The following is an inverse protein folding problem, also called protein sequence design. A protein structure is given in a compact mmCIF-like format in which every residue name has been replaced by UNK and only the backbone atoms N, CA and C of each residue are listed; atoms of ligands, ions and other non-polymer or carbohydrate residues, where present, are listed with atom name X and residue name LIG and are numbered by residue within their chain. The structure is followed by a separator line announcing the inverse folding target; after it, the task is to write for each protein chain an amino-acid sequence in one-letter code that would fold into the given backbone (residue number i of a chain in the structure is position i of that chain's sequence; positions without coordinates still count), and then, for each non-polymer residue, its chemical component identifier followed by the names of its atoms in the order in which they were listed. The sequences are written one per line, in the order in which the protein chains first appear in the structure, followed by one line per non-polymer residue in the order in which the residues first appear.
data_IF_406125554195
#
_entry.id   IF_406125554195
#
_cell.length_a   1.000
_cell.length_b   1.000
_cell.length_c   1.000
_cell.angle_alpha   90.00
_cell.angle_beta   90.00
_cell.angle_gamma   90.00
#
_symmetry.space_group_name_H-M   'P 1'
#
loop_
_entity.id
_entity.type
_entity.pdbx_description
1 polymer ?
#
# COMPACT_ATOMS: atom_id res chain seq x y z
N UNK A 1 51.73 -20.38 33.02
CA UNK A 1 52.35 -19.09 33.33
C UNK A 1 51.93 -18.64 31.68
N UNK A 2 50.48 -17.58 31.77
CA UNK A 2 49.85 -17.07 30.33
C UNK A 2 50.13 -15.69 30.56
N UNK A 3 50.20 -15.30 29.32
CA UNK A 3 51.23 -13.47 29.35
C UNK A 3 49.90 -13.13 29.12
N UNK A 4 49.39 -12.03 29.80
CA UNK A 4 48.11 -11.09 29.91
C UNK A 4 48.76 -9.86 29.55
N UNK A 5 48.18 -9.99 27.89
CA UNK A 5 48.81 -8.90 26.82
C UNK A 5 48.85 -7.85 27.70
N UNK A 6 49.28 -6.12 27.78
CA UNK A 6 49.24 -5.10 28.83
C UNK A 6 48.48 -4.14 27.57
N UNK A 7 47.28 -3.96 27.63
CA UNK A 7 46.67 -2.66 27.13
C UNK A 7 47.33 -1.43 27.91
N UNK A 8 47.92 -0.58 26.92
CA UNK A 8 47.90 0.59 27.21
C UNK A 8 46.74 1.12 26.65
N UNK A 9 45.87 1.99 27.54
CA UNK A 9 45.16 2.79 27.44
C UNK A 9 45.80 4.33 26.93
N UNK A 10 44.75 5.04 26.03
CA UNK A 10 45.30 5.91 26.00
C UNK A 10 44.77 6.98 26.59
N UNK A 11 45.31 7.61 27.32
CA UNK A 11 45.32 8.69 28.33
C UNK A 11 45.10 10.13 27.90
N UNK A 12 45.14 10.47 26.02
CA UNK A 12 44.52 11.84 25.87
C UNK A 12 43.86 11.65 25.07
N UNK A 13 42.84 12.80 24.37
CA UNK A 13 41.99 13.03 23.40
C UNK A 13 42.53 12.34 22.40
N UNK A 14 42.32 11.52 21.40
CA UNK A 14 42.33 10.34 20.32
C UNK A 14 42.37 11.78 18.99
N UNK A 15 43.63 11.57 18.17
CA UNK A 15 43.39 12.51 16.87
C UNK A 15 42.70 11.23 16.15
N UNK A 16 42.19 12.11 14.88
CA UNK A 16 41.08 11.38 14.29
C UNK A 16 41.56 9.75 13.38
N UNK A 17 42.69 9.80 13.33
CA UNK A 17 43.58 8.31 12.67
C UNK A 17 43.47 7.38 13.67
N UNK A 18 43.92 8.03 14.95
CA UNK A 18 44.01 7.21 16.14
C UNK A 18 42.33 6.56 16.37
N UNK A 19 41.80 7.10 15.90
CA UNK A 19 40.25 6.48 16.73
C UNK A 19 39.66 5.64 15.31
N UNK A 20 40.11 5.35 14.10
CA UNK A 20 40.00 5.23 13.45
C UNK A 20 40.08 3.77 13.02
N UNK A 21 41.66 3.56 13.17
CA UNK A 21 42.69 2.81 13.59
C UNK A 21 42.45 1.33 14.64
N UNK A 22 41.88 2.61 15.85
CA UNK A 22 41.36 1.31 17.25
C UNK A 22 40.36 1.06 16.85
N UNK A 23 39.24 1.50 16.45
CA UNK A 23 38.16 0.87 15.92
C UNK A 23 37.73 -0.18 14.94
N UNK A 24 38.51 0.25 13.82
CA UNK A 24 39.14 -1.11 13.18
C UNK A 24 39.55 -2.58 13.69
N UNK A 25 40.69 -1.99 14.75
CA UNK A 25 41.58 -3.18 15.45
C UNK A 25 40.49 -4.07 16.08
N UNK A 26 39.37 -3.07 16.94
CA UNK A 26 38.36 -3.85 17.77
C UNK A 26 37.68 -4.84 16.89
N UNK A 27 36.76 -3.84 15.71
CA UNK A 27 36.04 -4.17 15.14
C UNK A 27 36.46 -5.37 14.27
N UNK A 28 38.12 -5.55 13.84
CA UNK A 28 38.38 -7.24 13.33
C UNK A 28 38.66 -8.19 14.15
N UNK A 29 38.96 -7.91 15.91
CA UNK A 29 39.29 -8.56 16.99
C UNK A 29 38.27 -8.94 17.10
N UNK A 30 37.15 -8.73 16.93
CA UNK A 30 35.63 -9.23 17.73
C UNK A 30 34.62 -9.47 16.36
N UNK A 31 35.25 -9.07 15.12
CA UNK A 31 34.31 -9.48 13.93
C UNK A 31 33.33 -10.26 14.32
N UNK A 32 32.98 -11.75 14.40
CA UNK A 32 31.63 -12.26 14.40
C UNK A 32 31.02 -12.11 14.97
N UNK A 33 31.04 -11.63 16.51
CA UNK A 33 30.20 -10.78 17.56
C UNK A 33 29.41 -9.77 17.16
N UNK A 34 30.26 -8.62 16.59
CA UNK A 34 29.57 -7.58 16.18
C UNK A 34 28.81 -7.69 15.09
N UNK A 35 29.63 -8.42 14.39
CA UNK A 35 28.21 -8.54 13.01
C UNK A 35 27.09 -9.28 13.31
N UNK A 36 27.29 -10.33 14.19
CA UNK A 36 26.35 -11.35 14.80
C UNK A 36 25.24 -10.14 15.12
N UNK A 37 25.92 -9.34 16.23
CA UNK A 37 24.84 -8.51 16.93
C UNK A 37 24.24 -7.31 15.88
N UNK A 38 24.68 -6.95 15.08
CA UNK A 38 24.29 -6.21 14.33
C UNK A 38 22.93 -6.49 13.19
N UNK A 39 23.22 -8.00 12.53
CA UNK A 39 22.97 -8.79 11.83
C UNK A 39 21.49 -9.11 12.22
N UNK A 40 21.21 -9.51 13.58
CA UNK A 40 20.21 -9.37 14.40
C UNK A 40 19.45 -7.90 14.72
N UNK A 41 20.28 -6.70 14.80
CA UNK A 41 19.17 -5.56 14.97
C UNK A 41 18.91 -5.56 13.51
N UNK A 42 19.44 -5.75 12.53
CA UNK A 42 18.87 -5.41 10.71
C UNK A 42 18.00 -6.40 10.45
N UNK A 43 17.37 -7.44 11.52
CA UNK A 43 16.24 -8.03 11.55
C UNK A 43 15.10 -7.48 11.63
N UNK A 44 15.20 -6.39 12.41
CA UNK A 44 13.83 -5.80 13.62
C UNK A 44 13.66 -4.75 12.36
N UNK A 45 14.46 -4.17 11.32
CA UNK A 45 14.21 -3.77 9.89
C UNK A 45 12.84 -4.08 9.57
N UNK A 46 13.07 -5.83 9.15
CA UNK A 46 12.02 -6.40 8.72
C UNK A 46 10.52 -6.61 9.53
N UNK A 47 10.44 -6.16 10.37
CA UNK A 47 9.13 -6.00 10.94
C UNK A 47 8.04 -5.70 10.22
N UNK A 48 8.11 -3.98 10.51
CA UNK A 48 6.92 -3.61 9.17
C UNK A 48 6.72 -4.43 7.88
N UNK A 49 7.89 -4.96 7.36
CA UNK A 49 7.28 -5.78 6.39
C UNK A 49 6.51 -6.92 6.03
N UNK A 50 6.84 -7.56 7.52
CA UNK A 50 6.38 -9.09 7.89
C UNK A 50 4.71 -8.19 8.41
N UNK A 51 4.58 -7.06 8.64
CA UNK A 51 3.34 -6.41 8.99
C UNK A 51 2.68 -6.07 7.78
N UNK A 52 3.18 -5.56 6.71
CA UNK A 52 2.44 -5.63 5.63
C UNK A 52 1.85 -6.54 5.19
N UNK A 53 2.50 -7.71 5.14
CA UNK A 53 2.55 -8.93 4.65
C UNK A 53 1.07 -9.42 5.43
N UNK A 54 1.17 -9.78 6.92
CA UNK A 54 0.27 -10.13 7.29
C UNK A 54 -1.07 -9.12 6.92
N UNK A 55 -0.96 -7.96 7.20
CA UNK A 55 -2.36 -7.25 6.20
C UNK A 55 -3.36 -7.52 5.35
N UNK A 56 -2.20 -7.46 4.67
CA UNK A 56 -2.77 -7.74 3.20
C UNK A 56 -3.24 -9.19 2.96
N UNK A 57 -2.63 -9.91 3.50
CA UNK A 57 -2.93 -11.33 3.88
C UNK A 57 -4.39 -11.69 4.80
N UNK A 58 -4.58 -11.18 5.71
CA UNK A 58 -5.61 -10.72 6.39
C UNK A 58 -6.59 -9.82 5.39
N UNK A 59 -6.62 -9.18 4.89
CA UNK A 59 -7.92 -8.21 4.19
C UNK A 59 -8.28 -9.53 3.23
N UNK A 60 -7.09 -10.09 2.37
CA UNK A 60 -7.70 -11.30 1.51
C UNK A 60 -8.25 -12.26 1.93
N UNK A 61 -8.03 -12.67 3.59
CA UNK A 61 -8.65 -13.67 4.04
C UNK A 61 -10.12 -13.30 4.35
N UNK A 62 -10.57 -11.72 4.18
CA UNK A 62 -11.84 -11.36 4.80
C UNK A 62 -12.86 -11.26 3.34
N UNK A 63 -12.06 -11.21 2.31
CA UNK A 63 -12.76 -11.19 0.52
C UNK A 63 -12.95 -12.76 0.35
N UNK A 64 -11.91 -13.78 0.89
CA UNK A 64 -12.24 -14.70 0.81
C UNK A 64 -13.44 -15.33 1.85
N UNK A 65 -13.89 -15.03 2.82
CA UNK A 65 -15.02 -15.42 3.73
C UNK A 65 -15.92 -14.78 3.18
N UNK A 66 -16.13 -13.33 2.46
CA UNK A 66 -17.37 -13.02 1.95
C UNK A 66 -17.79 -13.98 0.51
N UNK A 67 -16.66 -14.24 -0.04
CA UNK A 67 -16.89 -15.33 -1.01
C UNK A 67 -17.03 -16.39 -1.00
N UNK A 68 -16.53 -17.10 0.07
CA UNK A 68 -17.61 -18.53 0.32
C UNK A 68 -18.91 -18.51 0.94
N UNK A 69 -19.19 -17.31 1.81
CA UNK A 69 -20.79 -17.07 1.67
C UNK A 69 -21.48 -17.02 1.03
N UNK A 70 -21.15 -15.57 -0.33
CA UNK A 70 -21.73 -16.04 -1.50
C UNK A 70 -21.74 -17.41 -2.06
N UNK A 71 -20.93 -18.44 -2.66
CA UNK A 71 -20.65 -19.36 -2.68
C UNK A 71 -22.21 -20.51 -2.21
N UNK A 72 -22.56 -20.19 -1.04
CA UNK A 72 -23.50 -20.88 0.12
C UNK A 72 -22.15 -22.17 0.83
N UNK A 73 -21.13 -22.25 0.71
CA UNK A 73 -20.34 -22.95 1.64
C UNK A 73 -19.25 -21.91 2.15
N UNK A 74 -20.01 -21.65 3.62
CA UNK A 74 -19.42 -20.74 4.39
C UNK A 74 -17.58 -21.83 4.81
N UNK A 75 -17.04 -21.39 4.63
CA UNK A 75 -15.55 -21.47 5.95
C UNK A 75 -15.32 -21.00 6.69
N UNK A 76 -14.94 -21.74 7.64
CA UNK A 76 -14.15 -21.23 9.16
C UNK A 76 -13.83 -20.01 8.87
N UNK A 77 -12.91 -19.37 9.54
CA UNK A 77 -11.96 -18.48 9.84
C UNK A 77 -10.41 -18.84 9.64
N UNK A 78 -9.98 -20.14 10.72
CA UNK A 78 -9.55 -21.36 10.75
C UNK A 78 -8.77 -21.89 9.58
N UNK A 79 -9.79 -22.60 8.75
CA UNK A 79 -9.59 -23.10 7.57
C UNK A 79 -9.08 -22.26 6.27
N UNK A 80 -9.85 -20.62 6.66
CA UNK A 80 -9.40 -19.54 5.57
C UNK A 80 -8.09 -19.38 5.84
N UNK A 81 -7.66 -19.20 7.49
CA UNK A 81 -6.47 -19.12 7.91
C UNK A 81 -5.20 -19.60 7.08
N UNK A 82 -5.52 -20.87 7.39
CA UNK A 82 -4.68 -22.24 6.92
C UNK A 82 -4.42 -21.87 5.80
N UNK A 83 -5.42 -21.89 4.37
CA UNK A 83 -5.10 -21.62 3.63
C UNK A 83 -4.59 -19.92 2.84
N UNK A 84 -4.54 -19.27 3.55
CA UNK A 84 -4.33 -17.75 3.47
C UNK A 84 -2.64 -17.72 4.24
N UNK A 85 -2.59 -17.53 5.15
CA UNK A 85 -1.41 -17.29 6.23
C UNK A 85 0.19 -18.19 5.67
N UNK A 86 0.13 -19.25 4.95
CA UNK A 86 1.29 -19.66 3.79
C UNK A 86 1.45 -18.73 2.74
N UNK A 87 0.81 -18.48 2.61
CA UNK A 87 1.21 -17.41 1.06
C UNK A 87 0.90 -15.93 1.27
N UNK A 88 0.77 -15.87 2.83
CA UNK A 88 1.11 -14.17 2.87
C UNK A 88 2.16 -13.46 2.06
N UNK A 89 3.47 -13.98 1.78
CA UNK A 89 4.46 -13.57 1.13
C UNK A 89 4.13 -13.11 -0.45
N UNK A 90 3.09 -14.02 -1.05
CA UNK A 90 2.62 -13.71 -2.35
C UNK A 90 1.43 -12.50 -2.36
N UNK A 91 0.82 -12.44 -1.16
CA UNK A 91 0.01 -10.64 -1.29
C UNK A 91 0.69 -9.69 -1.58
N UNK A 92 1.64 -10.02 -0.68
CA UNK A 92 2.92 -8.69 -0.12
C UNK A 92 3.35 -8.54 -1.71
N UNK A 93 3.80 -9.41 -2.10
CA UNK A 93 4.82 -9.13 -4.11
C UNK A 93 3.47 -8.69 -4.37
N UNK A 94 2.13 -9.66 -5.09
CA UNK A 94 1.05 -9.03 -5.62
C UNK A 94 0.73 -7.18 -5.38
N UNK A 95 0.72 -6.74 -4.20
CA UNK A 95 0.32 -5.46 -3.38
C UNK A 95 2.18 -4.87 -4.14
N UNK A 96 3.00 -5.06 -4.12
CA UNK A 96 4.81 -4.30 -4.60
C UNK A 96 4.22 -4.58 -6.35
N UNK A 97 4.27 -5.03 -6.71
CA UNK A 97 3.74 -5.21 -8.33
C UNK A 97 2.55 -4.43 -9.04
N UNK A 98 1.84 -4.72 -8.29
CA UNK A 98 0.26 -3.76 -8.41
C UNK A 98 0.97 -2.49 -8.33
N UNK A 99 1.77 -1.78 -7.11
CA UNK A 99 2.01 -0.61 -6.83
C UNK A 99 3.02 -0.13 -7.85
N UNK A 100 3.88 -0.98 -8.13
CA UNK A 100 4.97 -0.70 -9.48
C UNK A 100 4.51 -0.30 -10.50
N UNK A 101 3.66 -1.29 -11.18
CA UNK A 101 2.63 -0.72 -11.93
C UNK A 101 2.11 0.90 -12.15
N UNK A 102 1.28 1.08 -10.58
CA UNK A 102 0.69 2.48 -10.73
C UNK A 102 1.76 3.72 -10.71
N UNK A 103 3.31 3.55 -9.90
CA UNK A 103 3.94 4.10 -9.63
C UNK A 103 4.39 4.13 -10.92
N UNK A 104 5.30 3.27 -12.09
CA UNK A 104 5.68 3.56 -13.19
C UNK A 104 4.58 4.30 -14.51
N UNK A 105 3.17 3.74 -13.86
CA UNK A 105 2.75 4.72 -15.35
C UNK A 105 2.55 6.37 -14.84
N UNK A 106 2.64 6.81 -13.37
CA UNK A 106 2.66 7.84 -12.92
C UNK A 106 3.48 8.51 -13.28
N UNK A 107 5.21 7.52 -12.86
CA UNK A 107 6.00 8.56 -13.23
C UNK A 107 6.20 8.90 -14.80
N UNK A 108 6.12 7.81 -15.55
CA UNK A 108 6.03 8.45 -17.18
C UNK A 108 5.27 9.38 -17.39
N UNK A 109 3.86 9.55 -16.97
CA UNK A 109 2.85 10.51 -17.50
C UNK A 109 3.92 11.74 -16.89
N UNK A 110 4.29 11.72 -15.31
CA UNK A 110 4.76 12.98 -14.73
C UNK A 110 5.93 13.66 -16.08
N UNK A 111 6.78 12.81 -16.05
CA UNK A 111 8.00 13.47 -16.84
C UNK A 111 7.47 13.69 -18.63
N UNK A 112 6.58 13.06 -19.03
CA UNK A 112 5.16 13.67 -20.20
C UNK A 112 5.12 14.37 -19.85
N UNK A 113 3.99 15.16 -18.96
CA UNK A 113 3.78 16.73 -18.51
C UNK A 113 4.90 17.40 -18.64
N UNK A 114 6.12 16.88 -17.62
CA UNK A 114 6.94 18.17 -18.04
C UNK A 114 7.35 18.34 -18.94
N UNK A 115 7.56 17.50 -20.19
CA UNK A 115 8.09 17.60 -21.51
C UNK A 115 7.45 18.46 -22.30
N UNK A 116 5.82 17.95 -22.10
CA UNK A 116 5.09 18.69 -22.65
C UNK A 116 4.99 20.19 -22.60
N UNK A 117 4.93 20.85 -21.36
CA UNK A 117 5.18 21.93 -20.70
C UNK A 117 6.50 22.57 -21.29
N UNK A 118 7.36 22.32 -20.84
CA UNK A 118 8.77 23.20 -21.64
C UNK A 118 8.85 22.76 -22.72
N UNK A 119 8.32 21.99 -23.93
CA UNK A 119 8.35 22.18 -25.38
C UNK A 119 7.54 23.16 -25.61
N UNK A 120 5.91 22.94 -25.23
CA UNK A 120 5.51 23.97 -25.97
C UNK A 120 5.70 25.81 -25.16
N UNK A 121 6.02 25.45 -24.13
CA UNK A 121 6.78 26.86 -23.14
C UNK A 121 7.81 27.68 -24.61
N UNK A 122 8.90 26.50 -24.73
CA UNK A 122 9.98 26.73 -25.70
C UNK A 122 9.13 27.41 -27.31
N UNK A 123 8.28 26.70 -27.59
CA UNK A 123 7.86 26.87 -29.07
C UNK A 123 7.10 28.38 -29.01
N UNK A 124 6.23 28.26 -28.28
CA UNK A 124 4.94 29.52 -28.45
C UNK A 124 5.79 30.74 -27.62
N UNK A 125 6.86 30.62 -26.41
CA UNK A 125 7.01 31.86 -25.93
C UNK A 125 6.36 31.78 -24.60
N UNK A 126 6.84 33.06 -24.25
CA UNK A 126 5.81 33.79 -22.91
C UNK A 126 4.90 34.60 -23.05
N UNK A 127 3.82 34.69 -24.10
CA UNK A 127 3.47 35.44 -24.66
C UNK A 127 2.04 34.95 -23.74
N UNK A 128 0.83 35.81 -22.83
CA UNK A 128 -0.44 35.60 -22.33
C UNK A 128 -1.01 34.25 -22.90
N UNK A 129 -1.05 35.24 -24.03
CA UNK A 129 -1.64 34.00 -24.88
C UNK A 129 -1.52 32.43 -25.15
N UNK A 130 0.07 32.23 -25.36
CA UNK A 130 0.62 31.15 -25.14
C UNK A 130 0.60 30.34 -24.12
N UNK A 131 0.65 30.82 -22.81
CA UNK A 131 0.49 30.55 -21.44
C UNK A 131 -1.12 30.05 -21.43
N UNK A 132 -2.04 30.68 -21.93
CA UNK A 132 -3.56 30.35 -21.81
C UNK A 132 -3.52 29.09 -22.59
N UNK A 133 -2.84 29.19 -23.82
CA UNK A 133 -2.86 27.62 -24.78
C UNK A 133 -2.62 26.55 -24.20
N UNK A 134 -1.50 27.06 -23.53
CA UNK A 134 -0.54 25.53 -22.78
C UNK A 134 -0.99 24.71 -21.58
N UNK A 135 -1.91 25.88 -20.62
CA UNK A 135 -2.72 25.66 -19.81
C UNK A 135 -3.61 24.95 -20.05
N UNK A 136 -4.39 25.31 -20.83
CA UNK A 136 -5.76 24.13 -21.52
C UNK A 136 -5.14 22.85 -21.96
N UNK A 137 -4.32 22.88 -23.05
CA UNK A 137 -3.51 21.63 -23.26
C UNK A 137 -3.14 21.06 -21.85
N UNK A 138 -2.47 20.94 -21.19
CA UNK A 138 -2.30 20.66 -19.74
C UNK A 138 -3.30 19.69 -18.97
N UNK A 139 -4.07 20.55 -18.97
CA UNK A 139 -5.63 20.27 -18.54
C UNK A 139 -6.16 19.19 -18.75
N UNK A 140 -5.98 19.46 -20.43
CA UNK A 140 -7.04 18.38 -20.63
C UNK A 140 -6.33 16.77 -21.13
N UNK A 141 -4.70 17.10 -21.26
CA UNK A 141 -3.86 15.63 -20.99
C UNK A 141 -4.04 15.15 -19.66
N UNK A 142 -4.39 16.32 -18.53
CA UNK A 142 -4.49 15.82 -16.93
C UNK A 142 -5.72 14.68 -16.93
N UNK A 143 -6.63 15.33 -17.68
CA UNK A 143 -7.92 14.33 -17.89
C UNK A 143 -7.84 13.42 -18.32
N UNK A 144 -7.28 13.68 -19.80
CA UNK A 144 -7.09 11.92 -20.28
C UNK A 144 -6.31 11.01 -19.36
N UNK A 145 -5.13 11.29 -19.07
CA UNK A 145 -4.04 11.12 -18.25
C UNK A 145 -5.17 10.14 -17.17
N UNK A 146 -6.04 11.70 -16.21
CA UNK A 146 -7.47 10.18 -15.33
C UNK A 146 -8.38 9.33 -16.08
N UNK A 147 -8.28 9.47 -16.76
CA UNK A 147 -9.46 8.56 -17.21
C UNK A 147 -8.76 7.21 -17.62
N UNK A 148 -8.03 7.44 -18.07
CA UNK A 148 -6.71 6.07 -17.91
C UNK A 148 -6.56 5.45 -16.96
N UNK A 149 -5.97 6.38 -16.02
CA UNK A 149 -5.58 5.94 -14.45
C UNK A 149 -6.80 5.20 -13.59
N UNK A 150 -7.99 5.88 -13.93
CA UNK A 150 -9.12 5.23 -13.66
C UNK A 150 -9.15 3.83 -13.49
N UNK A 151 -9.39 4.04 -15.34
CA UNK A 151 -9.71 2.28 -16.09
C UNK A 151 -8.26 1.37 -15.61
N UNK A 152 -6.93 1.84 -15.26
CA UNK A 152 -6.22 0.76 -15.07
C UNK A 152 -6.86 0.29 -13.67
N UNK A 153 -6.57 1.13 -12.38
CA UNK A 153 -7.18 1.25 -11.32
C UNK A 153 -8.47 0.11 -11.38
N UNK A 154 -9.69 0.01 -11.79
CA UNK A 154 -10.57 -0.81 -11.80
C UNK A 154 -10.03 -2.23 -12.37
N UNK A 155 -8.98 -2.14 -13.56
CA UNK A 155 -8.47 -3.30 -13.68
C UNK A 155 -7.89 -4.55 -12.75
N UNK A 156 -7.15 -3.25 -11.90
CA UNK A 156 -6.10 -4.54 -11.40
C UNK A 156 -6.95 -3.92 -9.21
N UNK A 157 -8.31 -3.93 -9.42
CA UNK A 157 -9.01 -3.57 -7.87
C UNK A 157 -9.01 -4.90 -7.50
N UNK A 158 -9.32 -6.10 -7.88
CA UNK A 158 -9.83 -7.27 -7.44
C UNK A 158 -8.42 -8.16 -7.35
N UNK A 159 -7.05 -8.02 -7.67
CA UNK A 159 -6.16 -8.67 -7.74
C UNK A 159 -6.00 -9.59 -6.46
N UNK A 160 -6.02 -9.07 -5.58
CA UNK A 160 -6.36 -9.68 -3.94
C UNK A 160 -7.10 -11.22 -4.01
N UNK A 161 -8.34 -10.81 -4.73
CA UNK A 161 -9.24 -11.87 -4.14
C UNK A 161 -8.91 -13.36 -5.17
N UNK A 162 -8.89 -13.21 -7.00
CA UNK A 162 -8.37 -14.40 -6.94
C UNK A 162 -6.86 -15.27 -6.49
N UNK A 163 -6.56 -14.32 -5.67
CA UNK A 163 -4.86 -14.76 -5.25
C UNK A 163 -5.46 -15.43 -3.68
N UNK A 164 -6.69 -15.03 -3.10
CA UNK A 164 -6.69 -15.85 -1.69
C UNK A 164 -7.63 -16.87 -2.40
N UNK A 165 -8.64 -16.86 -3.58
CA UNK A 165 -9.67 -18.35 -3.45
C UNK A 165 -9.08 -19.17 -3.99
N UNK A 166 -8.56 -18.83 -5.40
CA UNK A 166 -8.02 -19.49 -6.21
C UNK A 166 -6.69 -20.57 -5.80
N UNK A 167 -6.96 -21.88 -6.31
CA UNK A 167 -5.59 -22.97 -5.55
C UNK A 167 -4.25 -22.58 -7.16
N UNK A 168 -3.25 -22.61 -6.14
CA UNK A 168 -1.57 -22.30 -6.89
C UNK A 168 -1.51 -20.98 -7.20
N UNK A 169 -2.19 -19.90 -7.03
CA UNK A 169 -2.48 -18.79 -7.83
C UNK A 169 -0.89 -18.07 -7.40
N UNK A 170 -0.34 -17.44 -8.17
CA UNK A 170 0.70 -16.40 -8.37
C UNK A 170 0.45 -15.26 -8.46
N UNK A 171 1.27 -14.60 -8.01
CA UNK A 171 0.81 -12.97 -7.98
C UNK A 171 0.83 -12.20 -9.67
N UNK A 172 1.59 -12.86 -10.49
CA UNK A 172 1.57 -12.17 -11.50
C UNK A 172 0.09 -12.93 -12.17
N UNK A 173 -0.32 -14.28 -12.18
CA UNK A 173 -1.40 -14.89 -12.60
C UNK A 173 -2.85 -13.80 -12.27
N UNK A 174 -2.74 -13.72 -11.38
CA UNK A 174 -3.79 -13.34 -10.56
C UNK A 174 -3.74 -11.61 -10.95
N UNK A 175 -2.61 -11.19 -11.64
CA UNK A 175 -2.74 -9.61 -12.26
C UNK A 175 -3.14 -9.70 -13.39
N UNK A 176 -3.29 -10.70 -14.26
CA UNK A 176 -3.14 -11.59 -15.60
C UNK A 176 -5.22 -11.30 -15.41
N UNK A 177 -5.51 -12.68 -14.49
CA UNK A 177 -7.14 -13.08 -14.25
C UNK A 177 -7.49 -11.77 -13.67
N UNK A 178 -7.38 -10.80 -13.12
CA UNK A 178 -8.25 -9.67 -12.74
C UNK A 178 -8.52 -8.80 -14.19
N UNK A 179 -7.24 -8.75 -14.95
CA UNK A 179 -7.03 -8.13 -16.24
C UNK A 179 -8.15 -8.85 -17.18
N UNK A 180 -8.61 -9.89 -16.95
CA UNK A 180 -9.18 -10.71 -18.24
C UNK A 180 -10.73 -10.32 -17.10
N UNK A 181 -10.55 -11.22 -16.21
CA UNK A 181 -12.59 -10.77 -15.82
C UNK A 181 -13.22 -9.34 -15.75
N UNK A 182 -12.34 -8.20 -15.77
CA UNK A 182 -12.54 -7.39 -16.06
C UNK A 182 -12.75 -6.90 -17.04
N UNK A 183 -12.45 -7.39 -18.40
CA UNK A 183 -12.67 -6.78 -19.20
C UNK A 183 -14.48 -6.71 -20.06
N UNK A 184 -14.20 -5.76 -20.67
CA UNK A 184 -15.62 -5.32 -21.10
C UNK A 184 -16.80 -5.04 -19.89
N UNK A 185 -16.23 -4.78 -18.71
CA UNK A 185 -17.46 -4.52 -17.47
C UNK A 185 -16.66 -3.14 -16.67
N UNK A 186 -15.68 -2.68 -17.29
CA UNK A 186 -14.77 -1.22 -16.64
C UNK A 186 -15.70 -0.43 -16.13
N UNK A 187 -16.46 -0.13 -16.78
CA UNK A 187 -17.77 0.97 -16.41
C UNK A 187 -18.54 0.98 -15.72
N UNK A 188 -18.78 -0.37 -15.13
CA UNK A 188 -19.80 -1.02 -13.96
C UNK A 188 -19.02 -1.03 -12.62
N UNK A 189 -17.74 -1.29 -13.34
CA UNK A 189 -17.05 -1.65 -11.72
C UNK A 189 -16.37 -0.46 -11.21
N UNK A 190 -16.67 0.85 -12.65
CA UNK A 190 -16.48 2.09 -12.04
C UNK A 190 -17.94 2.48 -11.18
N UNK A 191 -18.56 2.46 -11.75
CA UNK A 191 -20.24 2.94 -11.03
C UNK A 191 -19.91 2.21 -9.65
N UNK A 192 -19.66 0.94 -9.35
CA UNK A 192 -19.58 0.35 -8.22
C UNK A 192 -18.59 0.57 -6.95
N UNK A 193 -17.78 1.15 -7.63
CA UNK A 193 -16.50 1.50 -6.69
C UNK A 193 -16.87 3.31 -6.44
N UNK A 194 -17.21 3.98 -7.40
CA UNK A 194 -17.75 4.83 -6.89
C UNK A 194 -18.94 5.17 -6.04
N UNK A 195 -20.06 4.50 -6.12
CA UNK A 195 -21.01 3.87 -5.22
C UNK A 195 -20.66 3.67 -3.95
N UNK A 196 -19.71 2.64 -3.76
CA UNK A 196 -18.93 2.46 -2.30
C UNK A 196 -17.76 3.45 -1.70
N UNK A 197 -17.47 4.30 -3.06
CA UNK A 197 -16.60 5.42 -2.02
C UNK A 197 -17.89 6.21 -1.28
N UNK A 198 -19.07 6.74 -1.96
CA UNK A 198 -19.84 7.93 -1.53
C UNK A 198 -20.38 6.92 -0.05
N UNK A 199 -20.37 5.65 0.16
CA UNK A 199 -21.10 4.99 1.17
C UNK A 199 -20.10 5.36 2.67
N UNK A 200 -18.76 5.32 2.10
CA UNK A 200 -17.58 5.52 3.01
C UNK A 200 -17.45 6.51 3.21
N UNK A 201 -17.96 8.08 2.73
CA UNK A 201 -17.99 9.47 2.75
C UNK A 201 -18.56 10.02 4.24
N UNK A 202 -19.49 9.51 4.76
CA UNK A 202 -20.25 10.17 6.05
C UNK A 202 -19.12 9.86 7.05
N UNK A 203 -18.66 8.82 7.41
CA UNK A 203 -17.88 8.14 8.34
C UNK A 203 -16.40 8.74 8.22
N UNK A 204 -16.10 9.23 6.89
CA UNK A 204 -14.41 9.96 6.52
C UNK A 204 -15.17 11.41 6.85
N UNK A 205 -15.89 12.06 6.78
CA UNK A 205 -16.35 13.30 7.47
C UNK A 205 -16.35 13.41 8.48
N UNK A 206 -16.98 12.18 9.70
CA UNK A 206 -17.13 12.06 11.00
C UNK A 206 -15.41 12.32 11.61
N UNK A 207 -14.58 11.41 10.60
CA UNK A 207 -13.26 11.43 11.27
C UNK A 207 -12.51 12.69 11.07
N UNK A 208 -13.03 13.35 9.80
CA UNK A 208 -11.96 14.66 9.83
C UNK A 208 -12.80 15.89 10.63
N UNK A 209 -14.36 15.86 11.30
CA UNK A 209 -14.50 16.81 11.80
C UNK A 209 -14.22 16.31 13.54
N UNK A 210 -13.84 14.95 14.27
CA UNK A 210 -13.21 14.35 15.16
C UNK A 210 -11.81 15.00 15.34
N UNK A 211 -10.79 14.90 14.01
CA UNK A 211 -9.41 15.07 14.03
C UNK A 211 -9.20 16.39 13.92
N UNK A 212 -10.67 17.57 13.29
CA UNK A 212 -10.19 19.37 13.58
C UNK A 212 -10.20 19.48 14.74
N UNK A 213 -11.34 18.81 15.69
CA UNK A 213 -11.61 18.96 16.98
C UNK A 213 -10.63 18.93 18.15
N UNK A 214 -9.88 17.81 17.70
CA UNK A 214 -8.78 17.28 18.13
C UNK A 214 -7.38 18.19 18.47
N UNK A 215 -7.32 18.96 16.88
CA UNK A 215 -6.87 20.32 16.63
C UNK A 215 -6.68 20.96 17.11
N UNK A 216 -8.08 21.77 17.22
CA UNK A 216 -8.86 23.14 17.92
C UNK A 216 -8.26 22.67 19.44
N UNK A 217 -8.86 21.85 20.11
CA UNK A 217 -8.87 21.63 21.72
C UNK A 217 -7.47 21.60 21.77
N UNK A 218 -6.49 20.52 21.25
CA UNK A 218 -4.89 20.76 21.70
C UNK A 218 -4.46 22.29 21.47
N UNK A 219 -4.95 23.16 20.62
CA UNK A 219 -4.09 24.40 20.38
C UNK A 219 -4.64 25.27 21.21
N UNK A 220 -5.70 25.28 21.65
CA UNK A 220 -6.22 26.51 22.84
C UNK A 220 -5.37 25.86 24.36
N UNK A 221 -4.93 24.63 24.83
CA UNK A 221 -4.22 24.31 25.28
C UNK A 221 -2.41 24.55 25.60
N UNK A 222 -1.97 24.32 24.14
CA UNK A 222 -0.87 24.46 23.20
C UNK A 222 -0.99 25.04 22.01
N UNK A 223 1.23 26.00 22.03
CA UNK A 223 1.08 26.52 21.09
C UNK A 223 1.53 25.37 20.07
N UNK A 224 0.86 25.49 18.73
CA UNK A 224 0.78 24.82 17.37
C UNK A 224 2.87 24.86 16.87
N UNK A 225 3.74 25.79 17.74
CA UNK A 225 4.58 24.88 17.41
C UNK A 225 5.31 24.32 18.14
N UNK A 226 4.71 23.97 19.40
CA UNK A 226 4.94 22.92 20.73
C UNK A 226 5.47 21.63 20.24
N UNK A 227 6.80 20.84 20.16
CA UNK A 227 7.22 19.61 20.18
C UNK A 227 5.61 19.04 20.75
N UNK A 228 5.09 18.83 21.82
CA UNK A 228 4.17 18.36 22.98
C UNK A 228 3.06 18.55 22.26
N UNK A 229 2.35 19.62 21.12
CA UNK A 229 1.20 19.31 20.21
C UNK A 229 1.63 18.26 19.61
N UNK A 230 2.40 18.27 18.79
CA UNK A 230 2.87 17.51 17.41
C UNK A 230 2.77 16.44 17.92
N UNK A 231 3.43 15.68 19.52
CA UNK A 231 3.30 14.27 19.53
C UNK A 231 1.73 14.01 20.02
N UNK A 232 1.20 14.67 20.91
CA UNK A 232 -0.16 14.38 21.14
C UNK A 232 -0.94 14.20 20.26
N UNK A 233 -0.87 14.94 19.16
CA UNK A 233 -1.81 15.08 17.68
C UNK A 233 -1.58 14.23 16.93
N UNK A 234 -0.48 13.77 16.76
CA UNK A 234 0.28 12.51 16.00
C UNK A 234 -0.57 11.06 16.23
N UNK A 235 -0.17 11.04 17.79
CA UNK A 235 -0.63 9.78 18.56
C UNK A 235 -2.43 9.44 18.80
N UNK A 236 -2.93 10.74 18.99
CA UNK A 236 -4.38 10.87 18.73
C UNK A 236 -4.98 10.25 17.50
N UNK A 237 -4.63 11.30 16.35
CA UNK A 237 -4.85 10.44 15.14
C UNK A 237 -4.45 9.37 14.77
N UNK A 238 -3.09 9.25 14.99
CA UNK A 238 -2.89 7.82 14.50
C UNK A 238 -3.58 6.42 14.62
N UNK A 239 -4.39 6.84 15.95
CA UNK A 239 -5.56 5.71 16.72
C UNK A 239 -6.82 5.61 16.34
N UNK A 240 -7.11 7.23 15.88
CA UNK A 240 -8.57 7.12 15.39
C UNK A 240 -8.30 6.92 13.71
N UNK A 241 -7.18 7.14 13.31
CA UNK A 241 -6.93 6.30 11.55
C UNK A 241 -7.22 4.83 11.43
N UNK A 242 -6.01 4.51 12.70
CA UNK A 242 -6.24 2.69 12.63
C UNK A 242 -7.55 2.82 13.00
N UNK A 243 -8.42 3.17 13.94
CA UNK A 243 -9.66 2.45 14.07
C UNK A 243 -10.52 2.84 12.74
N UNK A 244 -10.65 4.24 12.38
CA UNK A 244 -11.71 4.17 11.21
C UNK A 244 -10.91 3.37 9.45
N UNK A 245 -9.46 3.15 9.74
CA UNK A 245 -9.36 2.31 8.73
C UNK A 245 -9.82 1.05 8.47
N UNK A 246 -9.68 0.32 10.17
CA UNK A 246 -10.28 -1.26 10.66
C UNK A 246 -11.99 -1.42 10.35
N UNK A 247 -12.72 0.01 10.66
CA UNK A 247 -14.15 -0.15 10.36
C UNK A 247 -14.85 -0.18 9.28
N UNK A 248 -13.57 0.46 7.83
CA UNK A 248 -14.28 0.46 6.59
C UNK A 248 -13.12 -0.72 5.74
N UNK A 249 -12.28 -1.43 6.32
CA UNK A 249 -11.54 -2.16 5.39
C UNK A 249 -12.88 -3.87 5.48
N UNK A 250 -13.74 -4.11 6.40
CA UNK A 250 -14.17 -5.31 5.48
C UNK A 250 -15.67 -5.07 4.92
N UNK A 251 -15.63 -3.45 4.27
CA UNK A 251 -17.07 -3.45 3.19
C UNK A 251 -16.13 -3.04 2.18
N UNK A 252 -15.26 -2.76 1.96
CA UNK A 252 -13.96 -2.89 0.47
C UNK A 252 -13.75 -4.19 0.04
N UNK A 253 -13.07 -5.24 1.26
CA UNK A 253 -13.35 -6.52 0.97
C UNK A 253 -14.07 -7.41 0.48
N UNK A 254 -15.52 -6.99 1.05
CA UNK A 254 -16.53 -7.46 0.71
C UNK A 254 -17.27 -6.66 -0.94
N UNK A 255 -16.91 -5.58 -1.10
CA UNK A 255 -17.30 -5.36 -2.47
C UNK A 255 -16.70 -6.20 -3.03
N UNK A 256 -14.84 -6.31 -2.78
CA UNK A 256 -13.91 -6.99 -3.85
C UNK A 256 -14.91 -8.20 -4.10
N UNK A 257 -14.92 -8.93 -3.34
CA UNK A 257 -15.44 -10.43 -3.40
C UNK A 257 -16.62 -10.19 -4.03
N UNK A 258 -17.85 -9.96 -4.28
CA UNK A 258 -19.23 -9.60 -5.07
C UNK A 258 -18.89 -9.36 -6.22
N UNK A 259 -17.64 -8.77 -6.47
CA UNK A 259 -17.74 -8.03 -7.97
C UNK A 259 -16.87 -9.60 -8.29
N UNK A 260 -15.85 -9.66 -7.66
CA UNK A 260 -15.34 -11.18 -8.80
C UNK A 260 -16.09 -12.17 -8.38
N UNK A 261 -17.23 -12.55 -7.66
CA UNK A 261 -18.23 -13.29 -7.69
C UNK A 261 -19.35 -12.56 -9.53
N UNK A 262 -19.47 -12.12 -9.15
CA UNK A 262 -20.65 -11.33 -10.19
C UNK A 262 -19.69 -11.55 -11.50
N UNK A 263 -18.31 -10.94 -11.91
CA UNK A 263 -17.98 -11.08 -12.91
C UNK A 263 -17.38 -12.44 -13.67
N UNK A 264 -17.19 -13.58 -12.28
CA UNK A 264 -16.91 -15.26 -12.58
C UNK A 264 -18.47 -15.44 -13.02
N UNK A 265 -19.56 -15.31 -12.37
CA UNK A 265 -20.89 -15.51 -13.14
C UNK A 265 -21.38 -15.24 -14.14
N UNK A 266 -20.85 -14.21 -14.73
CA UNK A 266 -21.06 -13.65 -15.89
C UNK A 266 -19.93 -14.19 -17.45
N UNK A 267 -18.75 -14.45 -16.83
CA UNK A 267 -17.55 -14.62 -18.10
C UNK A 267 -17.66 -16.66 -17.82
N UNK A 268 -18.21 -17.20 -16.64
CA UNK A 268 -17.84 -18.67 -16.98
C UNK A 268 -18.58 -19.23 -16.14
N UNK A 269 -19.94 -18.70 -16.69
CA UNK A 269 -21.56 -18.93 -16.17
C UNK A 269 -21.31 -20.02 -14.96
N UNK A 270 -20.43 -19.86 -13.71
CA UNK A 270 -20.51 -19.97 -12.46
C UNK A 270 -22.27 -20.39 -11.63
N UNK A 271 -23.53 -19.41 -12.37
CA UNK A 271 -24.59 -19.48 -11.64
C UNK A 271 -25.29 -20.88 -12.40
N UNK A 272 -24.90 -21.26 -13.48
CA UNK A 272 -25.35 -22.45 -14.43
C UNK A 272 -24.99 -23.91 -13.88
N UNK A 273 -23.89 -24.09 -13.24
CA UNK A 273 -23.29 -25.19 -12.47
C UNK A 273 -23.76 -25.36 -11.11
N UNK A 274 -24.73 -24.81 -10.40
CA UNK A 274 -25.96 -24.87 -8.82
C UNK A 274 -27.01 -25.02 -9.70
N UNK A 275 -27.35 -25.00 -10.74
CA UNK A 275 -28.80 -25.51 -10.96
C UNK A 275 -28.81 -27.32 -11.13
N UNK A 276 -27.85 -27.69 -12.08
CA UNK A 276 -27.08 -28.71 -11.72
C UNK A 276 -26.83 -29.95 -10.81
N UNK A 277 -26.57 -29.35 -9.93
CA UNK A 277 -26.47 -29.43 -8.76
C UNK A 277 -27.21 -30.14 -7.15
N UNK A 278 -28.48 -29.21 -7.66
CA UNK A 278 -29.27 -29.32 -7.00
C UNK A 278 -30.90 -30.19 -7.30
#
# INVERSE_FOLDING_TARGET
MSKNPSFSQPTGPLSVGNVVSAALRIYRDRFKLYYGLAFTAYLWILVPIYGWAKFSAISALISRLVFSELHERPETVNDARRHVNPRMWRFLWAGILVSLIFFGIALVASIGFGLLVVVLGAILGQNPTAIIIVSLLTVIAVIVFLVVYIRLISRLFIVEVPLAIENNMTANSAISRSWQLTEGFVGRLQWIVFVSFLITLPISIVVQIVTAIIQLLLGALFSADSPIFGLLYLVLVLAISLASGALLIPFWQAVKAVIYYDLRSRREGLGLNLRDNN
#
